data_IF_589207888688
#
_entry.id   IF_589207888688
#
_cell.length_a   1.000
_cell.length_b   1.000
_cell.length_c   1.000
_cell.angle_alpha   90.00
_cell.angle_beta   90.00
_cell.angle_gamma   90.00
#
_symmetry.space_group_name_H-M   'P 1'
#
loop_
_entity.id
_entity.type
_entity.pdbx_description
1 polymer ?
#
# COMPACT_ATOMS: atom_id res chain seq x y z
N UNK A 1 -11.73 20.52 -2.23
CA UNK A 1 -12.22 20.21 -3.10
C UNK A 1 -13.19 18.81 -2.46
N UNK A 2 -13.90 19.15 -2.25
CA UNK A 2 -14.91 17.78 -1.30
C UNK A 2 -15.18 16.43 -1.89
N UNK A 3 -15.24 16.72 -3.04
CA UNK A 3 -15.46 15.42 -4.08
C UNK A 3 -14.72 14.44 -3.65
N UNK A 4 -13.24 14.86 -3.89
CA UNK A 4 -12.08 13.91 -4.04
C UNK A 4 -12.17 13.21 -2.10
N UNK A 5 -12.76 13.85 -1.10
CA UNK A 5 -12.55 13.30 -0.50
C UNK A 5 -14.01 11.94 -0.03
N UNK A 6 -14.95 12.25 -1.24
CA UNK A 6 -15.65 11.53 -1.36
C UNK A 6 -15.26 10.05 -2.44
N UNK A 7 -14.73 10.32 -3.06
CA UNK A 7 -14.01 9.75 -3.85
C UNK A 7 -13.47 8.82 -3.02
N UNK A 8 -12.40 8.93 -2.48
CA UNK A 8 -11.39 8.58 -1.55
C UNK A 8 -12.58 7.75 -0.67
N UNK A 9 -13.71 7.75 0.01
CA UNK A 9 -14.70 7.03 0.88
C UNK A 9 -14.83 6.25 0.01
N UNK A 10 -15.72 6.66 -0.84
CA UNK A 10 -16.18 4.68 -2.27
C UNK A 10 -15.06 4.03 -2.40
N UNK A 11 -13.89 4.86 -2.28
CA UNK A 11 -12.59 3.82 -2.61
C UNK A 11 -12.10 2.93 -1.36
N UNK A 12 -12.21 3.49 -0.29
CA UNK A 12 -12.19 2.74 0.90
C UNK A 12 -13.09 1.77 1.19
N UNK A 13 -14.81 1.93 0.73
CA UNK A 13 -15.41 1.06 1.03
C UNK A 13 -15.05 -0.35 0.20
N UNK A 14 -14.75 -0.04 -0.81
CA UNK A 14 -14.57 -1.13 -2.02
C UNK A 14 -13.71 -1.78 -1.69
N UNK A 15 -12.31 -1.06 -0.95
CA UNK A 15 -11.29 -1.85 -0.23
C UNK A 15 -12.08 -2.64 1.13
N UNK A 16 -12.74 -2.35 1.62
CA UNK A 16 -13.10 -2.93 2.79
C UNK A 16 -13.97 -4.21 1.98
N UNK A 17 -14.84 -4.20 1.43
CA UNK A 17 -15.39 -5.40 0.57
C UNK A 17 -14.40 -6.11 0.20
N UNK A 18 -13.60 -5.28 -0.72
CA UNK A 18 -12.83 -6.32 -1.24
C UNK A 18 -11.87 -7.27 -0.57
N UNK A 19 -11.61 -6.66 0.86
CA UNK A 19 -10.74 -7.86 1.93
C UNK A 19 -12.23 -8.87 2.36
N UNK A 20 -13.42 -8.17 2.47
CA UNK A 20 -14.49 -9.34 3.10
C UNK A 20 -14.64 -10.60 1.85
N UNK A 21 -14.40 -10.05 1.07
CA UNK A 21 -14.93 -10.91 -0.41
C UNK A 21 -13.58 -12.07 -0.56
N UNK A 22 -12.10 -11.43 -0.53
CA UNK A 22 -11.26 -12.21 -0.40
C UNK A 22 -11.18 -13.29 1.01
N UNK A 23 -11.99 -13.38 1.87
CA UNK A 23 -12.37 -14.41 2.97
C UNK A 23 -12.66 -15.28 2.84
N UNK A 24 -12.83 -15.61 1.74
CA UNK A 24 -13.72 -16.63 1.42
C UNK A 24 -13.73 -17.40 -0.55
N UNK A 25 -13.60 -18.45 -0.45
CA UNK A 25 -12.78 -18.72 -1.78
C UNK A 25 -14.07 -18.93 -3.11
N UNK A 26 -15.52 -18.57 -2.82
CA UNK A 26 -16.49 -18.32 -3.09
C UNK A 26 -16.90 -17.04 -3.76
N UNK A 27 -16.77 -16.06 -3.09
CA UNK A 27 -16.41 -14.80 -3.02
C UNK A 27 -15.26 -13.74 -3.53
N UNK A 28 -14.37 -14.64 -3.28
CA UNK A 28 -12.77 -14.15 -3.98
C UNK A 28 -12.54 -13.14 -5.11
N UNK A 29 -13.28 -13.65 -5.84
CA UNK A 29 -13.80 -13.44 -7.48
C UNK A 29 -14.32 -11.84 -7.43
N UNK A 30 -15.19 -11.45 -6.79
CA UNK A 30 -15.86 -10.55 -6.57
C UNK A 30 -14.93 -9.19 -5.62
N UNK A 31 -14.57 -9.72 -4.56
CA UNK A 31 -13.45 -9.24 -3.50
C UNK A 31 -12.57 -8.50 -4.51
N UNK A 32 -11.72 -9.49 -5.51
CA UNK A 32 -10.88 -8.98 -6.33
C UNK A 32 -11.33 -8.08 -7.34
N UNK A 33 -12.80 -8.10 -7.41
CA UNK A 33 -13.21 -6.76 -8.79
C UNK A 33 -13.41 -5.50 -7.69
N UNK A 34 -13.65 -5.84 -6.11
CA UNK A 34 -14.00 -4.28 -5.74
C UNK A 34 -12.97 -4.11 -5.26
N UNK A 35 -11.77 -4.72 -5.00
CA UNK A 35 -10.49 -4.40 -4.98
C UNK A 35 -9.61 -3.83 -6.50
N UNK A 36 -9.61 -4.16 -7.30
CA UNK A 36 -9.48 -3.33 -8.50
C UNK A 36 -10.63 -1.82 -8.87
N UNK A 37 -11.47 -1.92 -8.45
CA UNK A 37 -12.38 -0.75 -8.60
C UNK A 37 -12.32 0.29 -7.78
N UNK A 38 -11.54 0.12 -6.59
CA UNK A 38 -11.48 1.02 -5.44
C UNK A 38 -9.95 1.21 -5.66
N UNK A 39 -8.92 0.76 -6.33
CA UNK A 39 -7.80 1.56 -6.79
C UNK A 39 -8.03 2.32 -7.95
N UNK A 40 -8.75 1.59 -8.83
CA UNK A 40 -9.11 2.52 -10.34
C UNK A 40 -9.47 4.10 -9.76
N UNK A 41 -10.67 3.72 -8.26
CA UNK A 41 -11.31 5.68 -8.03
C UNK A 41 -9.80 5.99 -6.85
N UNK A 42 -9.63 5.57 -6.63
CA UNK A 42 -7.96 6.33 -6.13
C UNK A 42 -7.40 6.52 -7.30
N UNK A 43 -6.80 5.87 -7.95
CA UNK A 43 -5.57 6.45 -8.78
C UNK A 43 -6.40 7.80 -9.17
N UNK A 44 -7.13 7.10 -10.26
CA UNK A 44 -8.08 8.43 -10.76
C UNK A 44 -8.34 9.62 -10.26
N UNK A 45 -8.93 9.74 -9.13
CA UNK A 45 -9.07 10.76 -8.07
C UNK A 45 -8.24 11.73 -7.85
N UNK A 46 -6.47 10.56 -7.84
CA UNK A 46 -5.62 11.43 -7.28
C UNK A 46 -4.69 11.98 -8.76
N UNK A 47 -5.04 11.70 -10.02
CA UNK A 47 -4.90 12.20 -10.69
C UNK A 47 -5.22 13.75 -11.60
N UNK A 48 -6.74 13.25 -11.02
CA UNK A 48 -7.53 14.57 -11.70
C UNK A 48 -7.30 15.12 -10.34
N UNK A 49 -6.47 15.78 -9.45
CA UNK A 49 -6.61 16.59 -8.46
C UNK A 49 -5.21 17.69 -9.16
N UNK A 50 -5.32 19.20 -9.01
CA UNK A 50 -4.88 19.97 -9.37
C UNK A 50 -3.44 20.41 -9.09
N UNK A 51 -3.01 19.69 -8.12
CA UNK A 51 -1.82 19.48 -6.91
C UNK A 51 -0.58 18.38 -7.65
N UNK A 52 -1.13 17.71 -8.49
CA UNK A 52 -0.33 16.94 -9.23
C UNK A 52 0.72 17.64 -10.05
N UNK A 53 2.04 17.65 -9.42
CA UNK A 53 3.07 18.35 -10.09
C UNK A 53 3.82 17.71 -11.46
N UNK A 54 3.76 16.59 -11.66
CA UNK A 54 4.71 15.82 -12.42
C UNK A 54 3.92 14.48 -12.57
N UNK A 55 3.29 14.36 -13.86
CA UNK A 55 2.38 13.55 -14.17
C UNK A 55 3.31 12.56 -15.42
N UNK A 56 4.59 13.06 -15.03
CA UNK A 56 5.45 11.95 -16.03
C UNK A 56 5.84 10.65 -15.18
N UNK A 57 6.09 11.14 -14.04
CA UNK A 57 7.16 10.09 -12.80
C UNK A 57 5.60 9.07 -12.48
N UNK A 58 4.76 9.51 -12.17
CA UNK A 58 3.37 8.92 -12.19
C UNK A 58 3.10 7.67 -13.20
N UNK A 59 3.22 8.18 -14.48
CA UNK A 59 2.87 7.35 -15.52
C UNK A 59 3.88 6.21 -15.70
N UNK A 60 5.12 6.66 -15.46
CA UNK A 60 6.46 5.78 -15.32
C UNK A 60 6.33 5.02 -14.79
N UNK A 61 6.24 5.07 -12.79
CA UNK A 61 5.73 4.58 -12.23
C UNK A 61 4.82 3.40 -12.32
N UNK A 62 3.50 3.84 -12.72
CA UNK A 62 2.55 2.87 -13.11
C UNK A 62 2.91 1.60 -14.67
N UNK A 63 3.57 2.31 -15.35
CA UNK A 63 4.73 1.52 -16.54
C UNK A 63 5.17 0.55 -16.22
N UNK A 64 6.26 1.05 -15.65
CA UNK A 64 7.02 0.06 -14.80
C UNK A 64 6.46 -0.90 -13.58
N UNK A 65 6.23 -0.34 -12.59
CA UNK A 65 5.53 -1.27 -11.96
C UNK A 65 4.33 -2.03 -12.04
N UNK A 66 3.81 -1.87 -13.45
CA UNK A 66 2.60 -2.72 -13.92
C UNK A 66 3.10 -3.90 -14.89
N UNK A 67 4.14 -3.31 -15.67
CA UNK A 67 4.96 -4.41 -16.64
C UNK A 67 5.90 -5.63 -15.79
N UNK A 68 5.97 -5.04 -14.29
CA UNK A 68 6.91 -5.90 -13.63
C UNK A 68 5.80 -6.88 -12.83
N UNK A 69 4.50 -6.15 -12.47
CA UNK A 69 3.83 -6.97 -11.78
C UNK A 69 2.98 -7.95 -12.49
N UNK A 70 2.87 -7.41 -13.60
CA UNK A 70 2.26 -8.28 -14.83
C UNK A 70 2.93 -9.52 -15.28
N UNK A 71 4.02 -9.69 -15.74
CA UNK A 71 4.70 -10.18 -15.47
C UNK A 71 5.11 -11.19 -14.69
N UNK A 72 5.34 -10.97 -13.54
CA UNK A 72 5.65 -11.79 -12.28
C UNK A 72 4.23 -12.60 -12.26
N UNK A 73 3.07 -11.61 -12.11
CA UNK A 73 1.47 -12.57 -11.68
C UNK A 73 1.52 -13.69 -12.87
N UNK A 74 1.86 -13.43 -14.17
CA UNK A 74 1.59 -14.37 -14.77
C UNK A 74 2.83 -16.09 -15.31
N UNK A 75 3.95 -15.72 -14.44
CA UNK A 75 4.63 -16.60 -14.18
C UNK A 75 4.72 -17.55 -12.82
N UNK A 76 3.94 -16.94 -12.02
CA UNK A 76 4.15 -17.47 -10.45
C UNK A 76 3.46 -18.29 -10.71
N UNK A 77 3.96 -19.52 -9.81
CA UNK A 77 3.05 -20.99 -9.32
C UNK A 77 2.11 -20.52 -8.35
N UNK A 78 0.90 -21.51 -8.62
CA UNK A 78 0.21 -21.40 -7.31
C UNK A 78 0.64 -21.55 -5.94
N UNK A 79 1.77 -22.50 -6.26
CA UNK A 79 1.68 -23.11 -4.82
C UNK A 79 2.82 -21.63 -3.79
N UNK A 80 3.36 -20.68 -4.77
CA UNK A 80 4.86 -19.59 -4.58
C UNK A 80 3.50 -18.43 -4.38
N UNK A 81 2.26 -18.39 -4.72
CA UNK A 81 1.64 -17.08 -4.23
C UNK A 81 1.40 -16.84 -2.67
N UNK A 82 1.76 -17.16 -1.56
CA UNK A 82 1.85 -17.33 -0.61
C UNK A 82 3.04 -16.59 -0.65
N UNK A 83 4.21 -16.54 -1.38
CA UNK A 83 5.31 -15.69 -0.96
C UNK A 83 5.36 -14.48 -1.51
N UNK A 84 4.64 -14.50 -2.92
CA UNK A 84 4.67 -13.40 -3.72
C UNK A 84 3.85 -11.92 -2.99
N UNK A 85 2.79 -12.41 -2.15
CA UNK A 85 1.77 -11.86 -1.27
C UNK A 85 2.95 -11.00 -0.49
N UNK A 86 3.52 -11.88 0.18
CA UNK A 86 4.64 -11.86 1.19
C UNK A 86 5.42 -10.75 0.88
N UNK A 87 6.22 -10.85 -0.61
CA UNK A 87 7.13 -9.77 -1.11
C UNK A 87 6.46 -8.32 -0.81
N UNK A 88 5.33 -8.61 -2.16
CA UNK A 88 4.83 -7.39 -2.51
C UNK A 88 4.16 -6.47 -1.36
N UNK A 89 3.78 -6.97 -0.31
CA UNK A 89 3.23 -6.22 1.29
C UNK A 89 4.18 -5.80 1.46
N UNK A 90 5.46 -5.99 1.65
CA UNK A 90 7.13 -5.52 1.90
C UNK A 90 7.06 -4.14 1.05
N UNK A 91 6.76 -4.38 0.31
CA UNK A 91 7.17 -3.14 -1.09
C UNK A 91 6.16 -1.97 -0.23
N UNK A 92 4.65 -2.58 -0.25
CA UNK A 92 3.60 -1.56 -0.12
C UNK A 92 3.87 -1.07 1.58
N UNK A 93 4.53 -1.39 2.41
CA UNK A 93 5.02 -0.93 3.67
C UNK A 93 6.18 -0.14 3.92
N UNK A 94 6.77 -0.28 2.70
CA UNK A 94 8.11 0.97 2.16
C UNK A 94 7.58 2.06 1.75
N UNK A 95 6.75 1.89 1.13
CA UNK A 95 5.90 2.86 0.05
C UNK A 95 5.09 4.07 1.08
N UNK A 96 4.94 3.25 1.74
CA UNK A 96 3.98 4.42 3.03
C UNK A 96 4.89 5.25 3.83
N UNK A 97 6.11 4.53 4.24
CA UNK A 97 7.06 4.79 5.09
C UNK A 97 7.64 6.21 4.11
N UNK A 98 7.31 6.09 2.46
CA UNK A 98 8.39 6.78 0.92
C UNK A 98 7.55 8.39 1.63
N UNK A 99 5.51 7.47 1.44
CA UNK A 99 5.05 8.82 0.99
C UNK A 99 5.24 9.26 2.31
N UNK A 100 4.91 8.95 3.62
CA UNK A 100 5.17 9.75 4.96
C UNK A 100 6.22 10.56 5.25
N UNK A 101 7.18 10.11 4.14
CA UNK A 101 8.41 10.91 4.92
C UNK A 101 8.39 12.38 3.17
N UNK A 102 7.90 11.96 2.29
CA UNK A 102 7.63 13.26 0.97
C UNK A 102 6.80 14.22 1.60
N UNK A 103 5.41 13.84 2.77
CA UNK A 103 4.73 14.71 3.00
C UNK A 103 5.48 15.32 4.13
N UNK A 104 6.51 15.08 4.36
CA UNK A 104 7.11 15.80 5.90
C UNK A 104 7.88 16.57 4.87
N UNK A 105 9.16 16.26 4.04
CA UNK A 105 9.81 17.05 3.53
C UNK A 105 9.14 18.35 2.67
N UNK A 106 8.32 18.12 1.99
CA UNK A 106 7.41 18.72 1.11
C UNK A 106 5.70 18.96 1.52
N UNK A 107 5.65 19.20 2.94
CA UNK A 107 4.41 19.62 3.61
C UNK A 107 3.64 20.74 2.56
N UNK A 108 3.95 21.51 2.09
CA UNK A 108 3.17 22.66 1.10
C UNK A 108 2.47 21.66 -0.06
N UNK A 109 3.16 20.69 -0.57
CA UNK A 109 2.80 20.24 -1.93
C UNK A 109 1.33 19.07 -1.66
N UNK A 110 1.41 19.15 0.12
CA UNK A 110 0.71 18.34 0.43
C UNK A 110 -0.87 18.71 1.17
N UNK A 111 -0.21 19.90 1.20
CA UNK A 111 -1.73 21.19 1.59
C UNK A 111 -1.57 20.80 3.86
N UNK A 112 -0.72 20.28 3.65
CA UNK A 112 -0.60 20.22 5.37
C UNK A 112 0.35 21.39 6.23
N UNK A 113 0.86 22.07 5.73
CA UNK A 113 1.30 23.34 6.69
C UNK A 113 2.58 23.88 5.44
N UNK A 114 3.46 24.34 6.35
CA UNK A 114 4.66 24.40 5.58
C UNK A 114 6.40 24.36 6.19
N UNK A 115 7.22 23.71 5.75
CA UNK A 115 8.72 23.89 6.68
C UNK A 115 8.25 23.60 8.23
N UNK A 116 8.69 23.29 9.05
CA UNK A 116 8.68 23.59 10.56
C UNK A 116 7.10 23.86 10.92
N UNK A 117 5.98 23.94 10.37
CA UNK A 117 4.55 24.35 11.22
C UNK A 117 3.53 23.29 10.07
N UNK A 118 3.71 22.22 10.28
CA UNK A 118 2.79 21.26 10.07
C UNK A 118 1.98 20.57 10.72
N UNK A 119 0.50 20.81 10.76
CA UNK A 119 -0.24 20.71 11.35
C UNK A 119 -0.12 19.53 11.98
N UNK A 120 -0.81 19.37 13.12
CA UNK A 120 -0.61 18.19 14.96
C UNK A 120 -0.96 17.15 14.08
N UNK A 121 -2.35 17.02 13.69
CA UNK A 121 -2.93 16.15 13.38
C UNK A 121 -2.15 15.36 12.28
N UNK A 122 -1.41 15.80 10.79
CA UNK A 122 -0.73 15.39 9.88
C UNK A 122 0.51 14.55 10.49
N UNK A 123 1.32 15.36 11.58
CA UNK A 123 2.25 15.32 12.13
C UNK A 123 1.78 13.49 12.55
N UNK A 124 1.18 13.35 13.29
CA UNK A 124 0.36 11.79 14.00
C UNK A 124 0.04 11.54 13.03
N UNK A 125 -0.33 11.32 12.03
CA UNK A 125 -0.92 10.49 10.80
C UNK A 125 0.10 10.35 9.75
N UNK A 126 1.02 10.79 9.66
CA UNK A 126 2.73 10.86 9.26
C UNK A 126 3.08 9.80 9.94
N UNK A 127 3.18 10.09 11.80
CA UNK A 127 4.18 9.02 12.50
C UNK A 127 3.64 7.55 12.48
N UNK A 128 1.95 7.76 12.33
CA UNK A 128 1.13 6.50 12.14
C UNK A 128 1.54 5.21 10.90
N UNK A 129 1.39 6.42 9.61
CA UNK A 129 2.19 6.13 8.90
C UNK A 129 3.19 5.03 8.38
N UNK A 130 4.05 5.86 8.85
CA UNK A 130 5.98 5.33 8.99
C UNK A 130 5.58 4.53 9.86
N UNK A 131 5.20 4.17 11.22
CA UNK A 131 5.48 3.36 12.04
C UNK A 131 4.77 2.19 11.45
N UNK A 132 3.57 2.02 10.92
CA UNK A 132 2.75 0.65 10.35
C UNK A 132 3.05 0.38 8.71
N UNK A 133 4.06 1.31 8.24
CA UNK A 133 4.69 1.39 6.99
C UNK A 133 5.92 0.24 7.35
N UNK A 134 6.79 1.07 8.23
CA UNK A 134 7.92 -0.03 8.59
C UNK A 134 7.02 -1.44 9.51
N UNK A 135 6.26 -1.41 10.14
CA UNK A 135 6.47 -3.00 10.50
C UNK A 135 5.96 -3.42 9.71
N UNK A 136 5.18 -3.23 8.13
CA UNK A 136 4.57 -4.03 7.62
C UNK A 136 5.71 -4.81 6.68
N UNK A 137 6.95 -3.68 6.44
CA UNK A 137 8.04 -3.67 5.37
C UNK A 137 8.37 -5.28 6.08
N UNK A 138 9.10 -4.76 7.09
CA UNK A 138 10.00 -5.55 8.30
C UNK A 138 9.11 -6.91 8.25
N UNK A 139 7.80 -7.04 8.70
CA UNK A 139 7.06 -8.15 9.33
C UNK A 139 6.90 -9.10 7.36
N UNK A 140 6.73 -8.47 7.08
CA UNK A 140 6.60 -9.53 5.74
C UNK A 140 7.68 -9.56 4.84
N UNK A 141 8.87 -9.25 5.16
CA UNK A 141 10.27 -9.24 4.50
C UNK A 141 10.53 -10.72 5.80
N UNK A 142 9.99 -10.79 6.68
CA UNK A 142 10.56 -11.93 7.87
C UNK A 142 9.84 -13.11 6.94
N UNK A 143 8.55 -12.51 7.04
CA UNK A 143 7.35 -13.44 6.15
C UNK A 143 7.99 -14.14 5.02
N UNK A 144 8.22 -13.74 3.92
CA UNK A 144 8.71 -13.91 3.02
C UNK A 144 10.06 -14.95 2.89
N UNK A 145 10.71 -14.57 3.68
CA UNK A 145 12.24 -15.11 4.42
C UNK A 145 11.92 -16.78 5.02
N UNK A 146 10.75 -16.60 5.73
CA UNK A 146 10.34 -18.00 6.40
C UNK A 146 9.62 -19.15 5.48
N UNK A 147 8.69 -18.31 4.56
CA UNK A 147 8.24 -19.11 3.56
C UNK A 147 9.17 -19.67 2.45
N UNK A 148 10.64 -18.91 1.72
CA UNK A 148 11.24 -19.12 1.29
C UNK A 148 12.25 -20.10 1.91
N UNK A 149 12.09 -20.72 3.28
CA UNK A 149 13.18 -21.31 4.03
C UNK A 149 14.33 -20.59 4.26
N UNK A 150 14.65 -19.48 3.81
CA UNK A 150 15.94 -18.55 4.54
C UNK A 150 16.09 -18.54 5.77
N UNK A 151 15.09 -18.41 6.22
CA UNK A 151 14.54 -18.13 8.02
C UNK A 151 13.77 -18.83 8.67
N UNK A 152 14.31 -19.76 9.63
CA UNK A 152 13.90 -20.63 10.44
C UNK A 152 12.65 -20.65 10.67
N UNK A 153 11.28 -21.67 10.49
CA UNK A 153 10.46 -21.71 10.70
C UNK A 153 9.76 -22.08 11.73
N UNK A 154 10.91 -22.16 13.00
CA UNK A 154 11.13 -22.00 14.58
C UNK A 154 10.05 -20.85 15.27
N UNK A 155 9.21 -21.00 16.00
CA UNK A 155 8.44 -19.96 17.05
C UNK A 155 9.80 -19.36 17.97
N UNK A 156 10.52 -18.34 17.68
CA UNK A 156 11.04 -17.33 18.58
C UNK A 156 10.23 -17.23 20.27
N UNK A 157 10.40 -18.08 21.10
CA UNK A 157 9.90 -18.02 22.19
C UNK A 157 10.83 -17.35 23.23
N UNK A 158 10.43 -16.79 24.53
CA UNK A 158 11.44 -15.68 24.90
C UNK A 158 10.49 -15.88 26.16
N UNK A 159 11.28 -15.33 27.24
CA UNK A 159 10.73 -14.91 28.38
C UNK A 159 9.58 -14.22 28.78
N UNK A 160 8.75 -14.90 29.69
CA UNK A 160 7.31 -14.05 29.75
C UNK A 160 6.52 -13.92 28.20
N UNK A 161 6.85 -15.12 27.39
CA UNK A 161 5.76 -15.40 26.86
C UNK A 161 4.48 -16.32 27.12
#
# INVERSE_FOLDING_TARGET
MEWAGYAYLVAAVCFILALRGLSHPETARNGNRFGIVGMAIAILTTLAMPNVLSYEWIILGIVVGGAIGTFIARKIEMTALPQLVAAFHSLVGLAAVFVAAAAFYAPEEYNIGTAGQIAIGSLIEMGLGTAIGAVTFTGSLVAFGKLQGIVGSKPLSFVGQ
#
